data_IF_512864130307
#
_entry.id   IF_512864130307
#
_cell.length_a   1.000
_cell.length_b   1.000
_cell.length_c   1.000
_cell.angle_alpha   90.00
_cell.angle_beta   90.00
_cell.angle_gamma   90.00
#
_symmetry.space_group_name_H-M   'P 1'
#
loop_
_entity.id
_entity.type
_entity.pdbx_description
1 polymer ?
#
# COMPACT_ATOMS: atom_id res chain seq x y z
N UNK A 1 -25.38 -52.16 55.64
CA UNK A 1 -23.98 -51.90 55.56
C UNK A 1 -24.10 -51.07 53.67
N UNK A 2 -24.18 -49.79 53.37
CA UNK A 2 -24.01 -49.75 51.37
C UNK A 2 -23.28 -48.27 51.94
N UNK A 3 -22.47 -48.59 50.78
CA UNK A 3 -21.22 -47.84 50.70
C UNK A 3 -21.70 -47.04 49.25
N UNK A 4 -21.97 -45.96 49.50
CA UNK A 4 -22.52 -45.01 48.59
C UNK A 4 -21.05 -44.54 47.62
N UNK A 5 -20.68 -44.82 46.42
CA UNK A 5 -19.99 -44.74 45.50
C UNK A 5 -19.58 -43.51 45.00
N UNK A 6 -19.35 -42.73 45.62
CA UNK A 6 -19.51 -40.72 44.35
C UNK A 6 -18.13 -40.78 43.40
N UNK A 7 -19.51 -40.94 42.34
CA UNK A 7 -18.85 -40.77 40.90
C UNK A 7 -18.01 -39.13 40.83
N UNK A 8 -17.51 -38.92 40.49
CA UNK A 8 -16.53 -37.16 40.23
C UNK A 8 -16.46 -37.03 38.74
N UNK A 9 -17.55 -36.30 38.02
CA UNK A 9 -17.31 -35.98 36.80
C UNK A 9 -16.67 -34.91 36.93
N UNK A 10 -15.07 -35.21 36.77
CA UNK A 10 -14.41 -34.06 36.30
C UNK A 10 -14.56 -33.28 34.55
N UNK A 11 -15.33 -31.84 34.40
CA UNK A 11 -15.66 -31.28 33.31
C UNK A 11 -13.80 -31.06 33.07
N UNK A 12 -13.96 -31.13 31.73
CA UNK A 12 -12.28 -31.02 31.30
C UNK A 12 -12.96 -29.44 30.01
N UNK A 13 -13.00 -28.65 30.50
CA UNK A 13 -13.01 -27.43 29.65
C UNK A 13 -11.44 -27.32 29.18
N UNK A 14 -12.00 -27.32 27.58
CA UNK A 14 -10.81 -27.49 26.74
C UNK A 14 -11.12 -26.25 25.96
N UNK A 15 -9.91 -24.99 26.46
CA UNK A 15 -9.75 -24.06 25.94
C UNK A 15 -9.34 -23.67 24.12
N UNK A 16 -10.72 -23.45 23.54
CA UNK A 16 -10.52 -23.21 22.47
C UNK A 16 -9.73 -21.93 22.03
N UNK A 17 -8.51 -21.78 21.62
CA UNK A 17 -7.62 -21.44 21.17
C UNK A 17 -7.86 -20.89 19.80
N UNK A 18 -9.06 -19.95 19.25
CA UNK A 18 -9.18 -18.89 18.25
C UNK A 18 -7.97 -18.40 18.21
N UNK A 19 -7.19 -19.24 16.76
CA UNK A 19 -5.70 -18.92 16.14
C UNK A 19 -7.10 -17.47 15.33
N UNK A 20 -6.41 -16.56 15.23
CA UNK A 20 -6.58 -15.28 14.15
C UNK A 20 -5.56 -16.01 13.26
N UNK A 21 -5.93 -16.36 12.52
CA UNK A 21 -4.90 -16.71 10.80
C UNK A 21 -4.80 -15.18 10.46
N UNK A 22 -3.69 -14.43 10.97
CA UNK A 22 -3.44 -13.13 10.10
C UNK A 22 -3.52 -13.84 8.37
N UNK A 23 -4.24 -13.78 8.01
CA UNK A 23 -4.24 -13.91 6.50
C UNK A 23 -3.31 -12.69 5.89
N UNK A 24 -2.10 -13.22 5.96
CA UNK A 24 -1.03 -12.05 4.97
C UNK A 24 -2.16 -12.23 3.21
N UNK A 25 -2.79 -11.40 2.57
CA UNK A 25 -3.39 -11.61 1.34
C UNK A 25 -2.18 -11.60 0.39
N UNK A 26 -2.20 -12.08 -0.82
CA UNK A 26 -1.17 -12.22 -1.22
C UNK A 26 -0.79 -11.23 -2.47
N UNK A 27 -0.01 -11.07 -3.15
CA UNK A 27 0.18 -9.70 -3.80
C UNK A 27 -1.54 -8.94 -4.27
N UNK A 28 -1.29 -7.81 -4.67
CA UNK A 28 -2.76 -7.69 -5.25
C UNK A 28 -2.78 -7.16 -6.87
N UNK A 29 -1.51 -8.02 -7.26
CA UNK A 29 -1.23 -7.69 -8.74
C UNK A 29 -0.56 -8.80 -9.22
N UNK A 30 -1.08 -8.71 -10.69
CA UNK A 30 -0.40 -9.78 -11.33
C UNK A 30 0.98 -9.80 -11.69
N UNK A 31 2.07 -10.34 -10.72
CA UNK A 31 3.67 -10.20 -11.50
C UNK A 31 4.30 -10.74 -12.39
N UNK A 32 3.37 -11.33 -12.97
CA UNK A 32 3.49 -11.81 -14.53
C UNK A 32 3.23 -10.32 -15.84
N UNK A 33 2.43 -9.67 -15.48
CA UNK A 33 1.90 -8.34 -16.07
C UNK A 33 3.14 -7.47 -16.24
N UNK A 34 3.71 -7.12 -16.97
CA UNK A 34 4.72 -6.35 -17.21
C UNK A 34 4.27 -4.40 -16.00
N UNK A 35 5.53 -4.13 -15.46
CA UNK A 35 5.05 -3.03 -14.95
C UNK A 35 5.83 -1.69 -15.80
N UNK A 36 4.90 -0.33 -15.61
CA UNK A 36 5.73 0.54 -16.29
C UNK A 36 5.98 1.69 -15.28
N UNK A 37 6.58 2.69 -15.68
CA UNK A 37 6.85 4.18 -14.98
C UNK A 37 6.35 4.89 -16.01
N UNK A 38 6.04 6.42 -15.35
CA UNK A 38 5.24 7.36 -15.88
C UNK A 38 6.90 8.12 -16.34
N UNK A 39 6.31 8.37 -17.98
CA UNK A 39 7.42 9.28 -18.55
C UNK A 39 7.70 10.94 -18.04
N UNK A 40 6.39 11.27 -17.26
CA UNK A 40 6.27 12.81 -16.75
C UNK A 40 6.59 12.77 -15.49
N UNK A 41 7.33 11.77 -14.56
CA UNK A 41 8.08 11.94 -13.59
C UNK A 41 8.99 13.05 -13.41
N UNK A 42 8.90 13.89 -12.00
CA UNK A 42 9.74 15.42 -11.98
C UNK A 42 9.82 15.37 -10.49
N UNK A 43 10.84 14.97 -10.25
CA UNK A 43 10.84 14.41 -8.24
C UNK A 43 10.73 16.13 -7.74
N UNK A 44 10.86 17.07 -8.01
CA UNK A 44 10.83 18.57 -7.40
C UNK A 44 9.02 18.84 -7.34
N UNK A 45 8.63 18.24 -8.40
CA UNK A 45 6.50 18.04 -8.36
C UNK A 45 6.06 17.76 -7.65
N UNK A 46 6.73 16.20 -7.40
CA UNK A 46 6.42 15.13 -6.92
C UNK A 46 6.43 15.62 -5.41
N UNK A 47 7.61 16.08 -5.12
CA UNK A 47 7.55 16.33 -3.48
C UNK A 47 6.30 17.16 -2.86
N UNK A 48 6.59 17.00 -1.50
CA UNK A 48 5.67 17.34 -0.89
C UNK A 48 4.66 16.47 0.08
N UNK A 49 3.38 16.48 0.44
CA UNK A 49 2.34 16.53 0.92
C UNK A 49 1.35 15.41 0.20
N UNK A 50 1.22 14.10 0.23
CA UNK A 50 -0.10 13.27 -0.66
C UNK A 50 -0.47 13.06 0.66
N UNK A 51 -2.01 13.04 0.15
CA UNK A 51 -3.03 11.89 1.09
C UNK A 51 -3.66 10.86 0.23
N UNK A 52 -3.58 9.71 1.15
CA UNK A 52 -4.10 8.23 0.86
C UNK A 52 -5.11 8.07 0.65
N UNK A 53 -5.19 8.35 -1.00
CA UNK A 53 -7.07 8.29 -1.25
C UNK A 53 -7.73 7.15 -1.43
N UNK A 54 -7.05 6.11 -1.76
CA UNK A 54 -7.38 4.88 -2.20
C UNK A 54 -6.42 3.79 -1.96
N UNK A 55 -6.27 2.56 -1.60
CA UNK A 55 -5.39 1.54 -1.62
C UNK A 55 -5.06 0.01 -1.50
N UNK A 56 -4.69 -0.55 -1.96
CA UNK A 56 -4.79 -2.15 -1.48
C UNK A 56 -4.30 -2.57 0.03
N UNK A 57 -5.21 -3.39 0.14
CA UNK A 57 -4.96 -3.89 1.62
C UNK A 57 -5.34 -3.26 3.14
N UNK A 58 -4.45 -3.55 4.29
CA UNK A 58 -5.26 -2.80 5.05
C UNK A 58 -4.19 -1.89 5.19
N UNK A 59 -4.51 -0.75 4.32
CA UNK A 59 -4.08 1.00 4.54
C UNK A 59 -4.33 1.75 5.33
N UNK A 60 -3.77 2.50 6.14
CA UNK A 60 -4.10 3.38 7.10
C UNK A 60 -4.69 4.59 6.41
N UNK A 61 -5.76 5.12 7.01
CA UNK A 61 -5.73 7.13 6.26
C UNK A 61 -4.76 7.62 6.70
N UNK A 62 -4.18 8.34 5.84
CA UNK A 62 -3.28 9.38 6.33
C UNK A 62 -2.82 10.02 4.82
N UNK A 63 -0.97 10.67 5.63
CA UNK A 63 -0.49 11.13 4.42
C UNK A 63 0.96 10.29 4.13
N UNK A 64 1.17 10.66 2.92
CA UNK A 64 2.77 10.12 3.08
C UNK A 64 3.09 11.84 2.14
N UNK A 65 4.58 11.58 2.48
CA UNK A 65 5.63 12.78 2.32
C UNK A 65 6.67 12.44 1.77
N UNK A 66 6.78 12.97 0.66
CA UNK A 66 8.00 13.18 0.03
C UNK A 66 8.85 14.40 0.08
N UNK A 67 10.28 13.90 0.12
CA UNK A 67 11.32 14.80 0.40
C UNK A 67 12.16 15.14 -0.39
N UNK A 68 13.03 15.54 -1.20
CA UNK A 68 13.76 15.71 -2.04
C UNK A 68 14.96 15.96 -0.78
N UNK A 69 16.23 14.94 -0.21
CA UNK A 69 17.33 15.21 0.17
C UNK A 69 18.69 14.39 -0.36
N UNK A 70 19.68 15.92 -0.93
CA UNK A 70 20.97 15.40 -1.15
C UNK A 70 20.39 14.47 -2.99
N UNK A 71 19.33 14.56 -3.58
CA UNK A 71 19.42 14.04 -5.08
C UNK A 71 18.48 12.72 -4.77
N UNK A 72 18.34 12.73 -3.78
CA UNK A 72 17.30 11.77 -3.24
C UNK A 72 16.01 11.95 -3.06
N UNK A 73 15.02 11.26 -2.66
CA UNK A 73 13.09 11.20 -2.04
C UNK A 73 13.44 10.51 -1.14
N UNK A 74 13.35 10.75 -0.01
CA UNK A 74 13.05 10.57 1.39
C UNK A 74 11.26 10.67 1.50
N UNK A 75 10.92 9.25 1.63
CA UNK A 75 9.84 8.73 1.88
C UNK A 75 8.81 8.58 3.56
N UNK A 76 8.49 9.35 3.74
CA UNK A 76 7.70 9.31 5.29
C UNK A 76 6.32 9.82 5.41
N UNK A 77 5.59 10.16 6.69
CA UNK A 77 4.56 9.52 6.98
C UNK A 77 3.32 8.59 7.59
N UNK A 78 2.27 8.87 7.71
CA UNK A 78 1.62 7.76 8.52
C UNK A 78 0.88 7.04 7.93
N UNK A 79 0.73 7.00 6.77
CA UNK A 79 -0.34 5.92 5.73
C UNK A 79 0.49 4.89 5.40
N UNK A 80 2.28 4.92 5.51
CA UNK A 80 2.76 4.19 4.38
C UNK A 80 4.02 3.86 5.20
N UNK A 81 3.83 3.50 6.57
CA UNK A 81 5.58 3.57 7.70
C UNK A 81 6.12 2.42 7.38
N UNK A 82 5.60 1.24 6.89
CA UNK A 82 7.02 0.63 6.68
C UNK A 82 7.15 0.44 4.99
N UNK A 83 7.10 1.40 4.16
CA UNK A 83 7.94 2.14 3.40
C UNK A 83 8.63 3.01 3.33
N UNK A 84 8.34 3.84 4.31
CA UNK A 84 9.13 5.30 4.49
C UNK A 84 10.75 4.68 4.87
N UNK A 85 11.26 5.75 4.16
CA UNK A 85 12.89 5.58 3.93
C UNK A 85 13.69 6.80 3.25
N UNK A 86 14.56 6.28 2.91
CA UNK A 86 15.17 7.13 1.57
C UNK A 86 14.87 6.59 0.06
N UNK A 87 15.30 6.88 -1.18
CA UNK A 87 14.98 6.46 -2.23
C UNK A 87 15.92 6.66 -3.00
N UNK A 88 16.52 6.51 -3.66
CA UNK A 88 17.39 6.79 -4.99
C UNK A 88 16.58 7.00 -6.33
N UNK A 89 16.40 8.48 -6.97
CA UNK A 89 15.70 8.21 -8.25
C UNK A 89 16.49 6.65 -9.29
N UNK A 90 15.46 5.65 -10.08
CA UNK A 90 15.64 4.96 -11.24
C UNK A 90 15.31 5.67 -12.00
N UNK A 91 15.11 4.68 -13.13
CA UNK A 91 14.61 5.00 -14.31
C UNK A 91 12.94 5.58 -14.37
N UNK A 92 12.61 7.26 -14.60
CA UNK A 92 11.87 8.23 -14.99
C UNK A 92 10.65 7.77 -13.67
N UNK A 93 10.21 7.49 -12.63
CA UNK A 93 9.48 7.51 -11.68
C UNK A 93 9.41 5.67 -11.08
N UNK A 94 10.64 5.33 -11.19
CA UNK A 94 11.16 4.11 -10.38
C UNK A 94 11.99 4.79 -9.08
N UNK A 95 11.73 4.33 -7.75
CA UNK A 95 11.99 4.73 -6.68
C UNK A 95 13.11 3.46 -5.72
N UNK A 96 14.27 3.50 -6.36
CA UNK A 96 14.84 2.46 -5.54
C UNK A 96 14.92 2.60 -4.10
N UNK A 97 14.75 1.84 -2.88
CA UNK A 97 15.26 2.20 -1.74
C UNK A 97 16.74 1.71 -1.40
N UNK A 98 17.45 2.82 -0.55
CA UNK A 98 18.65 2.81 -0.10
C UNK A 98 18.53 1.15 0.78
N UNK A 99 17.99 0.60 1.08
CA UNK A 99 17.42 -0.35 2.34
C UNK A 99 16.77 -1.75 1.33
N UNK A 100 17.85 -3.32 1.23
CA UNK A 100 17.21 -4.80 0.87
C UNK A 100 16.07 -5.04 1.53
N UNK A 101 16.08 -4.15 2.87
CA UNK A 101 14.56 -4.22 3.91
C UNK A 101 13.00 -3.48 2.68
N UNK A 102 13.16 -3.13 2.31
CA UNK A 102 12.17 -2.36 1.14
C UNK A 102 12.02 -2.70 -0.25
N UNK A 103 11.37 -2.48 -0.68
CA UNK A 103 10.65 -2.93 -1.82
C UNK A 103 10.87 -1.37 -2.56
N UNK A 104 11.69 -1.58 -4.63
CA UNK A 104 11.36 -0.63 -5.30
C UNK A 104 10.25 -0.04 -5.09
N UNK A 105 10.04 1.46 -5.34
CA UNK A 105 8.41 1.85 -5.46
C UNK A 105 8.34 2.07 -6.80
N UNK A 106 6.99 2.39 -7.43
CA UNK A 106 7.07 2.57 -8.85
C UNK A 106 5.66 3.90 -9.24
N UNK A 107 6.00 5.44 -9.51
CA UNK A 107 5.24 6.07 -9.79
C UNK A 107 4.67 5.63 -11.25
N UNK A 108 3.74 5.08 -11.50
CA UNK A 108 3.11 4.39 -12.99
C UNK A 108 2.19 5.47 -13.22
N UNK A 109 1.94 6.30 -12.64
CA UNK A 109 1.17 7.71 -13.81
C UNK A 109 1.01 8.57 -12.46
N UNK A 110 1.34 9.90 -13.05
CA UNK A 110 0.61 11.28 -12.21
C UNK A 110 0.17 12.01 -13.33
N UNK A 111 -0.76 12.61 -13.24
CA UNK A 111 -1.50 13.68 -13.75
C UNK A 111 -1.00 14.78 -14.40
N UNK A 112 -1.21 15.95 -15.15
CA UNK A 112 -0.75 16.62 -15.59
C UNK A 112 0.02 17.90 -14.26
N UNK A 113 -0.72 17.92 -13.56
CA UNK A 113 -0.91 18.86 -12.31
C UNK A 113 -0.16 18.46 -11.27
N UNK A 114 0.54 17.36 -11.29
CA UNK A 114 1.03 16.38 -10.22
C UNK A 114 0.34 16.85 -8.75
N UNK A 115 -1.15 16.29 -9.05
CA UNK A 115 -2.33 16.28 -8.25
C UNK A 115 -2.52 15.52 -7.67
N UNK A 116 -2.31 14.19 -8.78
CA UNK A 116 -3.13 13.04 -8.32
C UNK A 116 -2.19 11.41 -8.92
N UNK A 117 -1.79 10.67 -8.29
CA UNK A 117 -1.07 9.92 -9.01
C UNK A 117 -1.26 8.56 -8.27
N UNK A 118 -1.05 7.67 -9.24
CA UNK A 118 -0.93 6.23 -8.90
C UNK A 118 0.39 5.50 -8.58
N UNK A 119 0.64 4.67 -7.46
CA UNK A 119 2.06 4.52 -7.16
C UNK A 119 1.86 2.98 -6.71
N UNK A 120 2.69 2.10 -6.56
CA UNK A 120 2.95 0.93 -6.33
C UNK A 120 4.08 0.34 -5.89
N UNK A 121 4.43 -0.89 -5.33
CA UNK A 121 5.69 -1.91 -5.35
C UNK A 121 5.64 -2.50 -6.45
N UNK A 122 6.78 -3.28 -7.19
CA UNK A 122 7.08 -3.81 -8.23
C UNK A 122 6.04 -5.71 -8.04
N UNK A 123 6.16 -5.76 -6.43
CA UNK A 123 6.22 -7.22 -6.33
C UNK A 123 4.62 -7.24 -6.12
N UNK A 124 3.71 -5.61 -5.89
CA UNK A 124 2.47 -5.86 -5.68
C UNK A 124 1.86 -5.90 -4.28
N UNK A 125 2.82 -5.71 -3.43
CA UNK A 125 2.37 -5.96 -1.96
C UNK A 125 2.20 -4.51 -1.56
N UNK A 126 2.08 -3.84 -1.95
CA UNK A 126 1.72 -2.23 -1.85
C UNK A 126 1.04 -1.63 -2.96
N UNK A 127 0.21 -0.93 -3.24
CA UNK A 127 0.03 -0.05 -4.03
C UNK A 127 -1.48 0.99 -3.82
N UNK A 128 -1.65 2.22 -4.43
CA UNK A 128 -1.92 3.55 -3.92
C UNK A 128 -2.36 4.13 -4.74
N UNK A 129 -3.50 4.80 -4.41
CA UNK A 129 -3.04 6.45 -5.51
C UNK A 129 -3.65 7.22 -4.10
N UNK A 130 -2.72 8.36 -4.67
CA UNK A 130 -2.69 9.62 -4.07
C UNK A 130 -3.11 10.52 -4.42
N UNK A 131 -3.49 11.76 -3.79
CA UNK A 131 -4.21 12.85 -4.10
C UNK A 131 -3.35 14.04 -3.28
N UNK A 132 -3.51 14.96 -3.36
CA UNK A 132 -2.91 16.50 -3.06
C UNK A 132 -3.49 16.77 -1.66
N UNK A 133 -4.59 17.02 -1.81
CA UNK A 133 -5.79 17.39 -0.91
C UNK A 133 -7.12 16.39 -0.75
N UNK A 134 -7.17 15.17 -0.79
CA UNK A 134 -7.72 14.06 -0.86
C UNK A 134 -9.19 14.39 -1.17
N UNK A 135 -9.16 15.21 -3.03
CA UNK A 135 -10.67 15.22 -3.34
C UNK A 135 -10.27 15.21 -4.79
N UNK A 136 -10.57 13.89 -5.15
CA UNK A 136 -10.27 13.27 -6.39
C UNK A 136 -10.93 13.79 -7.31
N UNK A 137 -11.23 14.06 -8.40
CA UNK A 137 -11.83 14.69 -9.27
C UNK A 137 -12.43 13.06 -10.24
N UNK A 138 -13.98 12.67 -10.61
CA UNK A 138 -13.89 11.18 -11.05
C UNK A 138 -12.85 11.03 -12.25
N UNK A 139 -12.59 11.78 -13.16
CA UNK A 139 -11.61 11.77 -14.43
C UNK A 139 -10.44 11.08 -13.77
N UNK A 140 -9.60 11.95 -12.98
CA UNK A 140 -8.52 11.26 -12.79
C UNK A 140 -8.78 10.36 -12.03
N UNK A 141 -9.86 9.99 -11.18
CA UNK A 141 -9.92 8.71 -10.13
C UNK A 141 -10.16 7.40 -10.85
N UNK A 142 -10.75 8.05 -12.57
CA UNK A 142 -10.77 6.59 -13.42
C UNK A 142 -9.35 6.52 -14.30
N UNK A 143 -8.55 7.67 -14.23
CA UNK A 143 -7.20 7.68 -14.88
C UNK A 143 -6.56 6.70 -14.11
N UNK A 144 -6.37 6.87 -12.97
CA UNK A 144 -5.47 6.34 -12.08
C UNK A 144 -5.81 4.83 -11.47
N UNK A 145 -7.16 4.87 -11.96
CA UNK A 145 -7.66 3.04 -11.76
C UNK A 145 -7.34 2.37 -13.00
N UNK A 146 -7.62 2.24 -14.40
CA UNK A 146 -7.27 2.41 -15.91
C UNK A 146 -5.67 2.34 -15.55
N UNK A 147 -5.11 3.10 -15.74
CA UNK A 147 -3.51 2.36 -15.08
C UNK A 147 -2.99 1.46 -13.94
N UNK A 148 -3.23 1.48 -13.12
CA UNK A 148 -3.63 0.21 -12.28
C UNK A 148 -3.88 -1.13 -12.89
N UNK A 149 -5.15 -1.21 -13.39
CA UNK A 149 -5.30 -2.29 -13.98
C UNK A 149 -4.63 -2.50 -14.63
N UNK A 150 -4.15 -1.96 -16.12
CA UNK A 150 -3.53 -1.89 -17.12
C UNK A 150 -2.18 -2.40 -16.47
N UNK A 151 -1.38 -2.09 -15.28
CA UNK A 151 -0.18 -3.09 -14.64
C UNK A 151 -0.29 -4.31 -14.19
N UNK A 152 -2.17 -4.80 -14.25
CA UNK A 152 -2.38 -6.25 -13.76
C UNK A 152 -2.45 -5.78 -12.06
N UNK A 153 -3.12 -4.46 -11.33
CA UNK A 153 -3.77 -4.61 -10.04
C UNK A 153 -5.00 -4.92 -10.41
N UNK A 154 -5.34 -5.83 -9.69
CA UNK A 154 -7.00 -6.05 -8.75
C UNK A 154 -7.65 -4.74 -8.51
N UNK A 155 -8.16 -3.76 -9.66
CA UNK A 155 -8.42 -2.37 -8.76
C UNK A 155 -9.97 -2.77 -8.11
N UNK A 156 -10.47 -4.10 -8.07
CA UNK A 156 -11.89 -4.46 -7.31
C UNK A 156 -11.39 -4.47 -5.71
N UNK A 157 -10.26 -4.41 -5.72
CA UNK A 157 -9.28 -4.67 -4.20
C UNK A 157 -8.78 -3.59 -4.41
N UNK A 158 -9.01 -2.25 -4.43
CA UNK A 158 -9.30 -1.04 -4.11
C UNK A 158 -9.62 -0.42 -2.93
N UNK A 159 -9.71 -0.43 -1.69
CA UNK A 159 -10.09 0.49 -0.66
C UNK A 159 -9.65 1.40 -0.28
N UNK A 160 -11.14 2.42 -0.48
CA UNK A 160 -11.22 4.06 0.09
C UNK A 160 -10.67 4.41 1.32
N UNK A 161 -9.72 4.40 1.64
CA UNK A 161 -9.21 5.11 2.87
C UNK A 161 -10.03 6.36 3.34
N UNK A 162 -10.67 5.72 4.77
CA UNK A 162 -11.65 6.98 5.53
C UNK A 162 -10.57 7.63 6.11
N UNK A 163 -10.77 8.84 5.66
CA UNK A 163 -10.24 10.51 6.64
C UNK A 163 -10.86 10.83 7.79
#
# INVERSE_FOLDING_TARGET
MIFARKVLLALIASPLLASCAVQSEGPYRDTTAPIGVTARFDAALFSGSWTLWEAFGPAQAGTVVFEQVDGSLRMSGSAAQALAGDYSPGVQGELIPDSTARETLVVMWVDEDFETAAIGTVSGSFGAILDRDGIVPPDRAKAARDILSFYGWDVSALERTAL
#
